data_IF_588771969405
#
_entry.id   IF_588771969405
#
_cell.length_a   1.000
_cell.length_b   1.000
_cell.length_c   1.000
_cell.angle_alpha   90.00
_cell.angle_beta   90.00
_cell.angle_gamma   90.00
#
_symmetry.space_group_name_H-M   'P 1'
#
loop_
_entity.id
_entity.type
_entity.pdbx_description
1 polymer ?
#
# COMPACT_ATOMS: atom_id res chain seq x y z
N UNK A 1 54.29 -17.66 -27.66
CA UNK A 1 54.33 -16.27 -27.64
C UNK A 1 52.76 -16.18 -26.73
N UNK A 2 52.54 -16.12 -25.47
CA UNK A 2 51.69 -16.30 -24.39
C UNK A 2 50.84 -14.86 -24.89
N UNK A 3 49.65 -14.56 -25.31
CA UNK A 3 48.81 -13.63 -25.46
C UNK A 3 48.27 -13.93 -23.93
N UNK A 4 48.38 -12.88 -23.09
CA UNK A 4 47.97 -12.56 -21.74
C UNK A 4 46.92 -11.62 -21.40
N UNK A 5 45.41 -12.22 -22.04
CA UNK A 5 44.49 -11.82 -22.15
C UNK A 5 44.31 -11.18 -20.09
N UNK A 6 44.01 -10.05 -20.01
CA UNK A 6 43.91 -9.47 -18.87
C UNK A 6 42.27 -9.15 -19.12
N UNK A 7 41.52 -10.07 -17.97
CA UNK A 7 40.53 -9.70 -18.04
C UNK A 7 40.03 -8.09 -16.87
N UNK A 8 39.31 -7.45 -17.96
CA UNK A 8 39.24 -6.24 -16.89
C UNK A 8 37.61 -7.12 -16.18
N UNK A 9 37.74 -7.08 -15.00
CA UNK A 9 36.64 -7.75 -14.22
C UNK A 9 35.85 -6.05 -13.74
N UNK A 10 35.31 -5.38 -14.44
CA UNK A 10 33.75 -4.21 -14.29
C UNK A 10 33.78 -4.89 -12.75
N UNK A 11 33.91 -3.98 -12.15
CA UNK A 11 32.88 -4.19 -10.66
C UNK A 11 31.54 -3.72 -11.22
N UNK A 12 30.32 -4.77 -11.17
CA UNK A 12 29.22 -3.79 -11.51
C UNK A 12 29.23 -3.28 -10.32
N UNK A 13 28.70 -1.65 -10.73
CA UNK A 13 27.63 -1.39 -9.29
C UNK A 13 26.58 -1.82 -8.68
N UNK A 14 27.07 -2.32 -7.62
CA UNK A 14 25.68 -2.29 -6.38
C UNK A 14 24.43 -2.01 -7.03
N UNK A 15 23.98 -1.93 -8.03
CA UNK A 15 22.78 -1.66 -8.21
C UNK A 15 21.71 -2.00 -6.71
N UNK A 16 21.38 -0.37 -6.53
CA UNK A 16 21.15 -0.16 -5.18
C UNK A 16 19.46 -0.65 -5.30
N UNK A 17 19.21 -1.42 -4.30
CA UNK A 17 17.57 -1.88 -4.53
C UNK A 17 16.51 -1.12 -4.44
N UNK A 18 17.04 0.24 -4.51
CA UNK A 18 15.41 1.20 -4.83
C UNK A 18 15.51 1.57 -5.85
N UNK A 19 16.54 1.36 -6.82
CA UNK A 19 16.60 1.65 -7.96
C UNK A 19 15.84 0.59 -9.09
N UNK A 20 15.93 -0.22 -8.23
CA UNK A 20 15.56 -1.89 -9.09
C UNK A 20 13.67 -1.72 -8.83
N UNK A 21 13.54 -1.27 -7.60
CA UNK A 21 12.62 -1.03 -7.80
C UNK A 21 11.54 -0.33 -8.07
N UNK A 22 12.00 0.53 -8.71
CA UNK A 22 11.52 2.28 -9.19
C UNK A 22 11.44 1.74 -10.57
N UNK A 23 12.36 1.36 -11.04
CA UNK A 23 12.20 0.51 -12.63
C UNK A 23 11.69 -0.33 -12.64
N UNK A 24 10.96 -1.51 -12.28
CA UNK A 24 10.24 -2.22 -11.21
C UNK A 24 8.63 -2.00 -11.98
N UNK A 25 8.24 -0.66 -11.42
CA UNK A 25 7.17 -0.09 -11.44
C UNK A 25 7.11 0.12 -13.26
N UNK A 26 7.99 1.28 -13.25
CA UNK A 26 8.10 1.36 -14.83
C UNK A 26 8.13 0.44 -15.49
N UNK A 27 8.76 -0.59 -15.58
CA UNK A 27 8.43 -1.61 -16.70
C UNK A 27 7.21 -2.05 -16.15
N UNK A 28 6.86 -2.17 -15.39
CA UNK A 28 5.36 -3.03 -15.43
C UNK A 28 4.37 -2.48 -15.57
N UNK A 29 4.22 -0.24 -15.92
CA UNK A 29 3.43 0.10 -16.24
C UNK A 29 3.40 1.24 -16.94
N UNK A 30 4.63 0.47 -18.45
CA UNK A 30 5.24 1.08 -19.31
C UNK A 30 4.95 2.82 -19.05
N UNK A 31 5.58 3.11 -17.79
CA UNK A 31 5.10 5.27 -17.31
C UNK A 31 6.22 4.95 -16.68
N UNK A 32 6.65 6.42 -17.03
CA UNK A 32 7.43 7.50 -15.78
C UNK A 32 7.19 7.70 -14.81
N UNK A 33 7.78 8.13 -13.55
CA UNK A 33 7.62 8.62 -12.51
C UNK A 33 8.27 10.12 -12.28
N UNK A 34 8.03 10.80 -13.07
CA UNK A 34 8.42 12.36 -12.62
C UNK A 34 8.38 12.93 -11.44
N UNK A 35 9.87 13.02 -10.74
CA UNK A 35 9.65 13.73 -9.21
C UNK A 35 9.34 12.48 -8.33
N UNK A 36 9.67 10.98 -8.80
CA UNK A 36 10.15 10.21 -7.97
C UNK A 36 11.37 9.95 -7.62
N UNK A 37 12.31 9.94 -6.75
CA UNK A 37 13.43 9.16 -6.80
C UNK A 37 13.20 7.72 -6.13
N UNK A 38 14.54 6.98 -6.29
CA UNK A 38 15.18 5.46 -5.81
C UNK A 38 14.68 5.33 -4.82
N UNK A 39 14.00 4.17 -4.22
CA UNK A 39 12.92 3.82 -2.48
C UNK A 39 14.65 4.29 -1.84
N UNK A 40 16.01 4.10 -1.85
CA UNK A 40 17.00 4.38 -1.02
C UNK A 40 16.98 5.94 -0.88
N UNK A 41 16.46 6.84 -1.39
CA UNK A 41 16.55 8.10 -1.20
C UNK A 41 15.70 8.72 0.17
N UNK A 42 14.72 7.70 0.16
CA UNK A 42 12.96 8.36 1.47
C UNK A 42 13.61 8.02 2.47
N UNK A 43 13.80 8.54 3.79
CA UNK A 43 14.20 8.07 5.05
C UNK A 43 12.57 7.18 5.31
N UNK A 44 11.59 6.87 4.85
CA UNK A 44 10.83 5.86 5.20
C UNK A 44 10.12 5.36 3.90
N UNK A 45 10.23 4.13 3.62
CA UNK A 45 9.73 3.22 2.58
C UNK A 45 8.17 3.75 2.44
N UNK A 46 7.33 3.82 3.18
CA UNK A 46 6.40 4.06 2.81
C UNK A 46 5.74 5.55 2.32
N UNK A 47 7.04 6.37 1.80
CA UNK A 47 6.65 7.25 1.43
C UNK A 47 6.62 7.38 -0.06
N UNK A 48 8.04 6.52 -0.47
CA UNK A 48 8.28 6.49 -2.08
C UNK A 48 6.91 5.34 -2.63
N UNK A 49 6.40 4.46 -1.67
CA UNK A 49 5.35 3.62 -2.32
C UNK A 49 3.98 4.56 -2.41
N UNK A 50 3.76 5.71 -1.27
CA UNK A 50 2.96 6.66 -1.76
C UNK A 50 3.05 7.24 -2.58
N UNK A 51 3.94 8.11 -2.84
CA UNK A 51 4.14 8.94 -4.37
C UNK A 51 3.95 7.92 -5.65
N UNK A 52 4.42 6.72 -5.65
CA UNK A 52 4.04 5.57 -6.53
C UNK A 52 2.48 5.62 -6.70
N UNK A 53 2.30 5.03 -5.67
CA UNK A 53 0.79 4.94 -5.52
C UNK A 53 -0.78 5.85 -6.06
N UNK A 54 -0.18 7.00 -5.50
CA UNK A 54 -0.68 8.34 -6.23
C UNK A 54 -0.17 8.48 -7.68
N UNK A 55 0.82 8.38 -8.06
CA UNK A 55 0.38 8.39 -9.94
C UNK A 55 0.06 7.01 -10.79
N UNK A 56 0.01 6.08 -9.58
CA UNK A 56 -1.18 4.96 -10.29
C UNK A 56 -2.46 5.36 -10.16
N UNK A 57 -2.68 6.25 -9.24
CA UNK A 57 -4.29 6.10 -9.14
C UNK A 57 -4.85 4.99 -7.64
N UNK A 58 -3.96 4.43 -7.63
CA UNK A 58 -4.48 3.30 -6.35
C UNK A 58 -5.62 4.09 -5.53
N UNK A 59 -5.37 5.21 -4.91
CA UNK A 59 -5.81 5.95 -4.28
C UNK A 59 -7.64 6.22 -4.81
N UNK A 60 -7.78 6.33 -5.94
CA UNK A 60 -8.89 6.75 -6.39
C UNK A 60 -9.66 4.51 -6.76
N UNK A 61 -8.49 3.87 -7.16
CA UNK A 61 -8.93 2.51 -7.15
C UNK A 61 -9.73 1.99 -5.24
N UNK A 62 -8.72 2.05 -4.46
CA UNK A 62 -9.79 2.00 -3.20
C UNK A 62 -10.36 2.50 -3.00
N UNK A 63 -11.20 3.61 -3.17
CA UNK A 63 -12.25 4.43 -2.85
C UNK A 63 -13.30 3.96 -3.82
N UNK A 64 -12.78 3.65 -5.05
CA UNK A 64 -14.24 3.21 -5.79
C UNK A 64 -14.57 1.78 -5.47
N UNK A 65 -13.81 0.71 -4.94
CA UNK A 65 -14.01 -0.19 -4.12
C UNK A 65 -15.13 -0.66 -3.51
N UNK A 66 -14.52 0.91 -2.17
CA UNK A 66 -15.18 0.90 -0.87
C UNK A 66 -16.70 2.03 -1.41
N UNK A 67 -16.67 2.44 -2.04
CA UNK A 67 -18.10 2.86 -2.54
C UNK A 67 -19.12 2.13 -3.27
N UNK A 68 -18.51 0.86 -4.39
CA UNK A 68 -19.37 -0.18 -4.93
C UNK A 68 -19.30 -0.91 -3.90
N UNK A 69 -18.60 -1.71 -2.87
CA UNK A 69 -19.01 -2.62 -2.29
C UNK A 69 -19.80 -2.26 -1.17
N UNK A 70 -19.67 -1.20 -0.45
CA UNK A 70 -20.26 -0.37 0.73
C UNK A 70 -21.32 0.85 0.99
N UNK A 71 -21.20 1.06 -0.27
CA UNK A 71 -22.21 2.84 -0.70
C UNK A 71 -21.71 3.63 -0.08
N UNK A 72 -20.08 3.84 0.02
CA UNK A 72 -19.86 4.86 0.78
C UNK A 72 -19.44 5.98 0.09
N UNK A 73 -19.99 7.08 0.10
CA UNK A 73 -20.05 8.45 -0.85
C UNK A 73 -18.93 9.67 0.53
N UNK A 74 -17.97 10.70 0.24
CA UNK A 74 -17.55 11.70 1.28
C UNK A 74 -19.16 12.72 1.35
N UNK A 75 -18.82 12.41 2.65
CA UNK A 75 -20.25 13.83 3.37
C UNK A 75 -19.08 14.95 4.29
N UNK A 76 -19.83 16.20 4.16
CA UNK A 76 -19.07 17.51 4.47
C UNK A 76 -19.03 17.11 6.24
N UNK A 77 -19.31 16.22 6.89
CA UNK A 77 -19.15 16.39 8.00
C UNK A 77 -18.47 15.09 8.64
N UNK A 78 -17.79 14.58 7.26
CA UNK A 78 -16.97 13.35 7.89
C UNK A 78 -15.30 13.70 6.99
N UNK A 79 -14.27 13.32 7.80
CA UNK A 79 -13.17 12.69 7.48
C UNK A 79 -13.55 11.36 6.21
N UNK A 80 -13.03 11.27 4.83
CA UNK A 80 -13.22 10.06 4.20
C UNK A 80 -11.75 9.87 3.56
N UNK A 81 -10.33 9.27 4.15
CA UNK A 81 -9.58 9.43 3.65
C UNK A 81 -8.73 7.49 3.58
N UNK A 82 -7.85 7.50 2.79
CA UNK A 82 -6.90 6.44 2.40
C UNK A 82 -5.54 6.62 2.97
N UNK A 83 -5.00 5.44 3.45
CA UNK A 83 -3.37 5.16 4.43
C UNK A 83 -3.13 3.85 2.90
N UNK A 84 -2.16 4.27 2.68
CA UNK A 84 -1.90 3.09 1.29
C UNK A 84 0.12 2.51 2.04
N UNK A 85 -0.07 1.21 2.18
CA UNK A 85 1.61 0.84 2.40
C UNK A 85 1.20 -0.21 1.23
N UNK A 86 2.62 -0.57 1.29
CA UNK A 86 2.73 -1.92 0.43
C UNK A 86 3.31 -3.17 0.79
N UNK A 87 3.16 -4.43 0.93
CA UNK A 87 3.26 -5.59 1.42
C UNK A 87 3.01 -7.05 0.73
N UNK A 88 4.25 -7.43 0.07
CA UNK A 88 4.50 -8.66 -0.64
C UNK A 88 3.91 -8.79 -1.66
N UNK A 89 4.11 -7.90 -2.71
CA UNK A 89 3.24 -8.35 -4.02
C UNK A 89 1.99 -7.10 -4.16
N UNK A 90 1.68 -6.58 -3.02
CA UNK A 90 0.21 -5.91 -2.86
C UNK A 90 0.45 -4.54 -2.40
N UNK A 91 -0.44 -3.75 -2.74
CA UNK A 91 -0.94 -2.48 -2.16
C UNK A 91 -2.59 -2.83 -1.35
N UNK A 92 -1.73 -2.79 0.37
CA UNK A 92 -3.02 -2.67 1.44
C UNK A 92 -2.82 -1.32 1.57
N UNK A 93 -4.44 -0.82 1.41
CA UNK A 93 -5.02 0.29 1.48
C UNK A 93 -6.08 0.12 2.91
N UNK A 94 -6.05 0.90 3.86
CA UNK A 94 -6.76 1.27 4.75
C UNK A 94 -7.92 2.53 4.12
N UNK A 95 -9.02 2.10 4.05
CA UNK A 95 -9.77 3.32 3.97
C UNK A 95 -10.66 3.44 4.59
N UNK A 96 -10.66 4.83 5.47
CA UNK A 96 -11.43 5.07 6.63
C UNK A 96 -11.98 6.51 6.67
N UNK A 97 -12.92 6.51 7.07
CA UNK A 97 -14.31 7.50 7.52
C UNK A 97 -14.40 7.67 9.05
N UNK A 98 -14.43 9.14 9.21
CA UNK A 98 -15.38 9.39 10.57
C UNK A 98 -15.33 10.70 11.13
N UNK A 99 -16.50 10.85 11.60
CA UNK A 99 -16.94 12.22 11.88
C UNK A 99 -16.23 12.80 12.68
N UNK A 100 -16.68 14.56 11.62
CA UNK A 100 -15.83 15.63 11.55
C UNK A 100 -16.67 16.84 11.89
N UNK A 101 -16.75 17.68 13.06
CA UNK A 101 -17.72 18.65 13.38
C UNK A 101 -16.83 19.97 12.72
N UNK A 102 -17.23 20.58 11.47
CA UNK A 102 -16.70 21.74 11.01
C UNK A 102 -16.89 22.83 12.07
N UNK A 103 -17.59 23.10 13.12
CA UNK A 103 -17.84 23.71 14.28
C UNK A 103 -16.74 23.61 15.23
N UNK A 104 -16.51 22.69 15.73
CA UNK A 104 -15.24 22.64 16.23
C UNK A 104 -13.70 21.97 15.99
N UNK A 105 -13.70 22.08 14.64
CA UNK A 105 -12.54 20.92 13.81
C UNK A 105 -11.77 19.87 14.64
N UNK A 106 -12.82 19.25 15.29
CA UNK A 106 -12.83 18.26 15.79
C UNK A 106 -12.81 16.90 15.48
N UNK A 107 -12.39 15.76 15.18
CA UNK A 107 -12.46 14.28 15.08
C UNK A 107 -12.99 13.94 15.89
N UNK A 108 -13.98 12.66 15.95
CA UNK A 108 -14.75 11.78 16.79
C UNK A 108 -14.09 10.28 16.54
N UNK A 109 -12.63 10.07 17.27
CA UNK A 109 -11.73 8.93 16.72
C UNK A 109 -12.68 7.82 16.54
N UNK A 110 -14.15 7.63 18.00
CA UNK A 110 -14.82 6.26 18.22
C UNK A 110 -15.09 6.24 17.34
N UNK A 111 -15.92 7.09 16.22
CA UNK A 111 -16.82 7.01 14.98
C UNK A 111 -15.79 6.51 13.87
N UNK A 112 -14.83 6.27 13.64
CA UNK A 112 -14.45 5.87 12.77
C UNK A 112 -14.41 4.49 12.30
N UNK A 113 -14.75 4.38 11.23
CA UNK A 113 -15.35 2.82 10.31
C UNK A 113 -14.52 2.91 9.75
N UNK A 114 -13.41 1.57 9.29
CA UNK A 114 -12.56 1.26 8.17
C UNK A 114 -12.70 -0.05 7.22
N UNK A 115 -12.45 -0.10 6.01
CA UNK A 115 -12.10 -1.09 5.25
C UNK A 115 -10.59 -1.28 4.63
N UNK A 116 -10.60 -2.48 4.44
CA UNK A 116 -8.77 -3.04 4.39
C UNK A 116 -9.58 -3.15 2.44
N UNK A 117 -8.87 -2.49 1.55
CA UNK A 117 -8.67 -3.00 -0.07
C UNK A 117 -7.38 -3.22 -0.16
N UNK A 118 -6.82 -4.70 -1.24
CA UNK A 118 -6.27 -5.03 -1.59
C UNK A 118 -6.07 -5.06 -2.94
N UNK A 119 -4.96 -4.47 -3.40
CA UNK A 119 -4.74 -4.48 -5.17
C UNK A 119 -3.38 -4.87 -5.68
N UNK A 120 -3.21 -6.07 -6.23
CA UNK A 120 -2.34 -6.58 -6.65
C UNK A 120 -1.63 -5.26 -7.84
N UNK A 121 -0.15 -5.43 -8.61
CA UNK A 121 0.67 -4.68 -9.12
C UNK A 121 0.03 -4.93 -10.50
N UNK A 122 -1.70 -5.68 -11.01
CA UNK A 122 -1.96 -4.85 -11.95
C UNK A 122 -3.29 -4.22 -12.03
N UNK A 123 -2.70 -3.42 -10.51
CA UNK A 123 -4.35 -2.80 -10.39
C UNK A 123 -5.52 -3.27 -9.87
N UNK A 124 -5.92 -4.09 -10.17
CA UNK A 124 -6.98 -5.09 -9.55
C UNK A 124 -7.27 -5.51 -8.28
N UNK A 125 -8.81 -4.78 -8.14
CA UNK A 125 -9.27 -5.31 -6.63
C UNK A 125 -8.94 -6.56 -6.13
N UNK A 126 -8.56 -7.16 -5.10
CA UNK A 126 -8.38 -8.61 -4.90
C UNK A 126 -9.23 -8.73 -3.96
N UNK A 127 -9.50 -7.60 -2.74
CA UNK A 127 -10.24 -7.92 -1.89
C UNK A 127 -10.40 -6.37 -1.36
N UNK A 128 -11.56 -6.59 -0.73
CA UNK A 128 -12.52 -5.04 0.07
C UNK A 128 -13.44 -5.18 0.98
N UNK A 129 -12.88 -5.55 2.37
CA UNK A 129 -13.31 -6.30 3.35
C UNK A 129 -13.40 -5.43 4.56
N UNK A 130 -14.04 -5.75 5.57
CA UNK A 130 -13.45 -5.12 7.11
C UNK A 130 -12.38 -6.04 7.29
N UNK A 131 -11.52 -5.47 8.30
CA UNK A 131 -10.69 -6.57 9.07
C UNK A 131 -11.23 -7.53 9.52
N UNK A 132 -10.92 -8.95 9.25
CA UNK A 132 -10.95 -9.73 10.20
C UNK A 132 -10.34 -9.55 11.81
N UNK A 133 -10.71 -9.33 12.81
CA UNK A 133 -10.09 -9.86 13.72
C UNK A 133 -9.71 -11.17 14.01
N UNK A 134 -8.34 -11.93 13.47
CA UNK A 134 -8.12 -12.85 13.91
C UNK A 134 -7.87 -13.01 15.33
N UNK A 135 -9.42 -13.46 15.60
CA UNK A 135 -9.82 -14.27 16.94
C UNK A 135 -10.81 -14.96 16.62
N UNK A 136 -10.78 -16.26 16.90
CA UNK A 136 -10.87 -17.41 17.19
C UNK A 136 -11.27 -18.59 16.67
N UNK A 137 -10.50 -18.95 16.88
CA UNK A 137 -10.21 -20.77 16.71
C UNK A 137 -9.33 -21.48 17.48
N UNK A 138 -8.80 -21.44 18.80
CA UNK A 138 -8.15 -22.07 19.68
C UNK A 138 -9.27 -22.14 21.21
N UNK A 139 -10.49 -22.86 20.92
CA UNK A 139 -11.22 -23.67 21.82
C UNK A 139 -11.42 -25.00 21.16
N UNK A 140 -10.54 -25.56 21.37
CA UNK A 140 -10.59 -26.81 22.00
C UNK A 140 -10.15 -27.11 23.36
N UNK A 141 -10.54 -26.62 23.90
CA UNK A 141 -11.15 -27.26 25.49
C UNK A 141 -11.13 -28.62 25.68
N UNK A 142 -9.85 -28.83 25.83
CA UNK A 142 -10.17 -30.26 26.40
C UNK A 142 -10.58 -30.34 27.88
N UNK A 143 -12.09 -30.38 27.84
CA UNK A 143 -12.58 -30.62 29.55
C UNK A 143 -12.02 -32.35 29.62
N UNK A 144 -11.65 -31.97 30.79
CA UNK A 144 -10.85 -33.55 31.64
C UNK A 144 -11.51 -33.03 32.99
N UNK A 145 -12.80 -33.69 33.31
CA UNK A 145 -13.68 -33.82 34.40
C UNK A 145 -13.00 -34.72 34.76
N UNK A 146 -12.97 -34.92 36.26
CA UNK A 146 -12.37 -35.10 37.15
C UNK A 146 -11.60 -36.67 37.55
#
# INVERSE_FOLDING_TARGET
MKILLLAFISVLPLVSSGLEELEYFQEKHDKSFEGINPLDTYKDPDQFYTAIAKNLGVHTIAFDAVRNEYGWEKKENEIFQAIVRRSTGLWVIMVYRLEFSPETKKTKMESMVTRWVKIDDELKVIYCGKEQNETNNQNKSVDVTP
#
